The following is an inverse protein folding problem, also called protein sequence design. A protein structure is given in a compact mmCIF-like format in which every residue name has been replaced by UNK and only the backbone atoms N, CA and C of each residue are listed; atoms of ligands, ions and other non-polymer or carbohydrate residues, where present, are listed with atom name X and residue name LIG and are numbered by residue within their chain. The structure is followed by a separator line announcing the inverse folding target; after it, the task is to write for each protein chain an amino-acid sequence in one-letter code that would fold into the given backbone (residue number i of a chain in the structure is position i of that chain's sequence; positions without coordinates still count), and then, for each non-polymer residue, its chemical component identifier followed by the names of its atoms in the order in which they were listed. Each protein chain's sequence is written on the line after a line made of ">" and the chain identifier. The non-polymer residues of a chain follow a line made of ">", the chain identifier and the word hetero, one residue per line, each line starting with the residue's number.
data_IF_556694659288
#
_entry.id   IF_556694659288
#
_cell.length_a   1.000
_cell.length_b   1.000
_cell.length_c   1.000
_cell.angle_alpha   90.00
_cell.angle_beta   90.00
_cell.angle_gamma   90.00
#
_symmetry.space_group_name_H-M   'P 1'
#
loop_
_entity.id
_entity.type
_entity.pdbx_description
1 polymer ?
#
# COMPACT_ATOMS: atom_id res chain seq x y z
N UNK A 1 -19.27 -18.26 34.67
CA UNK A 1 -19.02 -18.35 33.10
C UNK A 1 -20.35 -18.11 32.56
N UNK A 2 -20.56 -17.03 31.40
CA UNK A 2 -22.13 -16.99 30.75
C UNK A 2 -21.80 -18.01 29.66
N UNK A 3 -22.73 -19.12 29.21
CA UNK A 3 -22.80 -19.90 27.62
C UNK A 3 -23.82 -19.66 27.05
N UNK A 4 -23.30 -18.46 26.00
CA UNK A 4 -24.40 -17.97 25.35
C UNK A 4 -25.13 -19.41 24.63
N UNK A 5 -24.67 -20.31 23.63
CA UNK A 5 -25.30 -21.30 23.51
C UNK A 5 -26.56 -22.43 24.03
N UNK A 6 -26.73 -22.01 25.58
CA UNK A 6 -27.69 -22.80 26.35
C UNK A 6 -28.62 -21.60 26.83
N UNK A 7 -28.42 -20.13 26.76
CA UNK A 7 -29.72 -19.09 26.75
C UNK A 7 -30.26 -19.06 25.57
N UNK A 8 -31.54 -19.33 25.80
CA UNK A 8 -32.86 -19.61 25.14
C UNK A 8 -32.94 -18.06 23.65
N UNK A 9 -32.68 -18.47 22.69
CA UNK A 9 -32.19 -16.97 21.81
C UNK A 9 -33.74 -16.69 21.21
N UNK A 10 -34.50 -17.18 21.38
CA UNK A 10 -36.13 -17.05 20.85
C UNK A 10 -36.55 -16.22 21.84
N UNK A 11 -36.29 -16.31 23.29
CA UNK A 11 -36.95 -15.80 24.65
C UNK A 11 -36.43 -14.16 24.66
N UNK A 12 -34.71 -14.05 24.19
CA UNK A 12 -34.18 -12.85 24.02
C UNK A 12 -34.77 -11.83 22.81
N UNK A 13 -34.77 -12.37 21.89
CA UNK A 13 -35.45 -11.80 20.77
C UNK A 13 -36.90 -11.24 21.12
N UNK A 14 -37.84 -11.95 22.02
CA UNK A 14 -39.02 -11.32 22.43
C UNK A 14 -39.07 -10.44 23.48
N UNK A 15 -38.00 -10.15 24.36
CA UNK A 15 -37.55 -9.57 25.49
C UNK A 15 -37.31 -7.92 24.57
N UNK A 16 -37.19 -8.05 23.38
CA UNK A 16 -36.80 -6.59 23.00
C UNK A 16 -35.91 -5.51 23.77
N UNK A 17 -34.91 -6.14 23.85
CA UNK A 17 -33.62 -6.08 24.50
C UNK A 17 -32.84 -5.28 23.73
N UNK A 18 -32.44 -4.59 23.32
CA UNK A 18 -31.44 -3.99 21.35
C UNK A 18 -30.37 -4.16 22.26
N UNK A 19 -29.60 -4.30 23.43
CA UNK A 19 -28.38 -4.57 23.95
C UNK A 19 -27.83 -6.14 23.64
N UNK A 20 -28.90 -6.66 23.88
CA UNK A 20 -28.89 -8.34 23.56
C UNK A 20 -29.04 -8.92 21.86
N UNK A 21 -29.42 -8.49 21.32
CA UNK A 21 -29.66 -8.93 19.62
C UNK A 21 -28.47 -8.97 19.67
N UNK A 22 -27.25 -8.18 19.68
CA UNK A 22 -26.07 -8.93 18.44
C UNK A 22 -26.10 -10.31 19.11
N UNK A 23 -25.87 -10.72 20.31
CA UNK A 23 -25.56 -12.44 20.85
C UNK A 23 -26.24 -13.12 20.44
N UNK A 24 -27.43 -12.68 19.75
CA UNK A 24 -28.77 -13.37 19.37
C UNK A 24 -28.39 -14.79 18.48
N UNK A 25 -27.27 -14.82 17.60
CA UNK A 25 -26.65 -15.67 16.57
C UNK A 25 -25.86 -16.85 17.27
N UNK A 26 -25.66 -16.58 18.55
CA UNK A 26 -24.72 -17.43 19.30
C UNK A 26 -25.45 -18.34 20.25
N UNK A 27 -26.48 -18.07 20.47
CA UNK A 27 -27.49 -18.37 21.36
C UNK A 27 -28.55 -19.71 20.94
N UNK A 28 -28.70 -20.40 21.64
CA UNK A 28 -29.92 -21.65 21.15
C UNK A 28 -30.79 -21.00 20.44
N UNK A 29 -30.82 -21.45 18.97
CA UNK A 29 -32.15 -21.28 18.58
C UNK A 29 -33.44 -22.45 18.63
N UNK A 30 -35.00 -21.99 18.65
CA UNK A 30 -35.70 -22.92 18.39
C UNK A 30 -35.25 -24.23 17.84
N UNK A 31 -36.11 -25.29 18.22
CA UNK A 31 -35.37 -27.05 18.04
C UNK A 31 -36.63 -27.06 16.32
N UNK A 32 -35.80 -27.42 15.82
CA UNK A 32 -35.73 -27.88 14.35
C UNK A 32 -35.42 -26.89 13.63
N UNK A 33 -35.52 -25.42 13.52
CA UNK A 33 -35.07 -24.46 12.97
C UNK A 33 -33.49 -24.70 12.71
N UNK A 34 -33.47 -24.39 11.23
CA UNK A 34 -32.23 -24.31 10.18
C UNK A 34 -31.51 -23.07 10.55
N UNK A 35 -30.38 -23.05 10.84
CA UNK A 35 -28.75 -22.40 11.17
C UNK A 35 -29.30 -20.81 10.52
N UNK A 36 -29.09 -20.88 9.23
CA UNK A 36 -29.22 -19.95 8.22
C UNK A 36 -30.89 -19.12 8.52
N UNK A 37 -31.45 -19.77 8.49
CA UNK A 37 -33.26 -19.14 9.12
C UNK A 37 -32.99 -18.34 10.18
N UNK A 38 -32.27 -18.89 11.24
CA UNK A 38 -32.29 -18.55 12.76
C UNK A 38 -31.24 -16.77 12.42
N UNK A 39 -30.49 -16.51 11.44
CA UNK A 39 -29.73 -15.77 11.39
C UNK A 39 -29.98 -14.62 10.86
N UNK A 40 -31.58 -15.18 9.51
CA UNK A 40 -32.09 -13.96 8.89
C UNK A 40 -33.06 -13.42 9.77
N UNK A 41 -33.59 -14.11 10.72
CA UNK A 41 -34.66 -14.26 11.81
C UNK A 41 -33.65 -12.76 13.41
N UNK A 42 -32.32 -13.35 13.38
CA UNK A 42 -31.42 -12.60 14.28
C UNK A 42 -31.34 -10.61 13.49
N UNK A 43 -31.38 -11.42 12.14
CA UNK A 43 -30.90 -9.98 11.24
C UNK A 43 -32.30 -9.05 11.35
N UNK A 44 -33.26 -9.68 10.86
CA UNK A 44 -34.55 -9.02 10.59
C UNK A 44 -35.67 -8.07 12.29
N UNK A 45 -34.69 -8.89 13.17
CA UNK A 45 -35.42 -8.58 14.47
C UNK A 45 -34.38 -7.11 14.80
N UNK A 46 -33.18 -7.39 14.84
CA UNK A 46 -32.14 -6.48 15.00
C UNK A 46 -32.63 -5.14 14.44
N UNK A 47 -32.93 -5.11 12.50
CA UNK A 47 -33.05 -4.31 11.77
C UNK A 47 -34.48 -3.03 11.98
N UNK A 48 -35.06 -4.05 12.84
CA UNK A 48 -36.77 -3.57 13.33
C UNK A 48 -36.32 -2.80 14.97
N UNK A 49 -35.35 -3.10 15.42
CA UNK A 49 -34.96 -2.77 16.71
C UNK A 49 -36.00 -1.09 17.52
N UNK A 50 -36.54 -1.48 18.74
CA UNK A 50 -37.49 0.15 19.09
C UNK A 50 -35.84 0.74 19.67
N UNK A 51 -34.83 1.70 19.05
CA UNK A 51 -33.84 2.43 19.33
C UNK A 51 -33.99 3.20 17.71
N UNK A 52 -33.33 4.19 18.38
CA UNK A 52 -32.67 5.45 16.96
C UNK A 52 -31.83 4.69 15.86
N UNK A 53 -31.86 5.41 14.94
CA UNK A 53 -31.03 4.81 13.55
C UNK A 53 -30.10 4.19 13.81
N UNK A 54 -28.45 5.26 14.35
CA UNK A 54 -27.47 5.21 14.37
C UNK A 54 -26.96 3.55 15.84
N UNK A 55 -27.86 3.58 16.46
CA UNK A 55 -27.76 2.52 17.55
C UNK A 55 -28.51 1.27 16.79
N UNK A 56 -29.46 1.36 15.66
CA UNK A 56 -29.69 0.00 14.78
C UNK A 56 -28.35 -0.32 14.05
N UNK A 57 -28.10 0.67 13.23
CA UNK A 57 -27.21 0.34 12.50
C UNK A 57 -25.83 -0.27 13.32
N UNK A 58 -25.41 0.06 14.34
CA UNK A 58 -24.73 -0.75 15.19
C UNK A 58 -24.33 -1.66 15.75
N UNK A 59 -25.90 -1.51 15.86
CA UNK A 59 -26.21 -3.34 16.57
C UNK A 59 -25.91 -4.82 15.57
N UNK A 60 -26.98 -3.62 14.45
CA UNK A 60 -26.49 -4.69 13.04
C UNK A 60 -25.45 -5.60 12.74
N UNK A 61 -24.02 -3.94 12.70
CA UNK A 61 -22.51 -3.82 12.79
C UNK A 61 -22.36 -5.14 13.73
N UNK A 62 -22.61 -5.26 14.91
CA UNK A 62 -21.95 -6.28 15.75
C UNK A 62 -22.77 -7.51 15.69
N UNK A 63 -23.79 -7.55 15.30
CA UNK A 63 -24.27 -9.06 15.13
C UNK A 63 -24.13 -9.30 13.92
N UNK A 64 -23.73 -8.74 12.99
CA UNK A 64 -21.99 -9.27 12.20
C UNK A 64 -21.21 -10.22 12.38
N UNK A 65 -20.33 -9.16 13.08
CA UNK A 65 -18.71 -9.53 14.22
C UNK A 65 -19.26 -10.93 14.57
N UNK A 66 -20.13 -10.94 15.79
CA UNK A 66 -20.75 -11.94 16.27
C UNK A 66 -21.03 -13.17 15.67
N UNK A 67 -21.87 -12.69 14.47
CA UNK A 67 -22.16 -14.10 13.51
C UNK A 67 -20.90 -15.18 13.01
N UNK A 68 -19.76 -14.09 12.79
CA UNK A 68 -18.59 -14.78 12.23
C UNK A 68 -18.32 -15.55 12.87
N UNK A 69 -18.55 -16.09 14.27
CA UNK A 69 -17.92 -17.06 15.27
C UNK A 69 -18.77 -18.54 14.55
N UNK A 70 -19.98 -18.28 14.41
CA UNK A 70 -20.89 -19.76 14.02
C UNK A 70 -20.95 -20.03 12.49
N UNK A 71 -21.21 -18.70 12.07
CA UNK A 71 -21.86 -18.80 10.01
C UNK A 71 -20.62 -18.39 9.59
N UNK A 72 -20.56 -18.55 7.84
CA UNK A 72 -20.10 -19.19 7.24
C UNK A 72 -20.13 -17.60 6.79
N UNK A 73 -18.80 -16.98 6.40
CA UNK A 73 -18.59 -15.10 5.88
C UNK A 73 -19.39 -14.86 4.67
N UNK A 74 -19.75 -15.75 3.47
CA UNK A 74 -20.18 -15.37 2.86
C UNK A 74 -21.96 -15.33 2.56
N UNK A 75 -22.83 -16.28 3.07
CA UNK A 75 -23.70 -16.16 4.40
C UNK A 75 -23.91 -14.55 4.95
N UNK A 76 -23.00 -14.65 5.90
CA UNK A 76 -22.77 -13.61 6.44
C UNK A 76 -22.72 -12.12 6.08
N UNK A 77 -22.14 -11.83 4.85
CA UNK A 77 -21.92 -10.94 3.82
C UNK A 77 -23.10 -10.83 3.05
N UNK A 78 -23.96 -11.66 2.46
CA UNK A 78 -25.46 -11.44 2.14
C UNK A 78 -26.73 -10.84 2.79
N UNK A 79 -26.50 -11.39 3.97
CA UNK A 79 -27.46 -10.74 5.12
C UNK A 79 -26.81 -9.24 5.55
N UNK A 80 -26.00 -9.38 6.01
CA UNK A 80 -25.24 -7.89 6.27
C UNK A 80 -24.32 -7.22 5.34
N UNK A 81 -24.35 -6.89 4.21
CA UNK A 81 -23.43 -6.57 3.31
C UNK A 81 -22.75 -5.31 3.63
N UNK A 82 -21.59 -5.06 3.16
CA UNK A 82 -20.56 -4.30 4.07
C UNK A 82 -20.87 -2.53 3.95
N UNK A 83 -22.21 -2.10 3.39
CA UNK A 83 -22.72 -0.70 3.11
C UNK A 83 -23.32 -0.76 4.42
N UNK A 84 -24.25 -1.87 4.71
CA UNK A 84 -25.10 -1.73 6.06
C UNK A 84 -24.45 -1.70 7.64
N UNK A 85 -23.23 -2.55 7.44
CA UNK A 85 -21.86 -2.41 8.45
C UNK A 85 -20.91 -0.96 8.52
N UNK A 86 -21.15 -0.48 7.47
CA UNK A 86 -20.39 1.07 7.54
C UNK A 86 -20.89 1.93 7.99
N UNK A 87 -22.61 1.79 8.18
CA UNK A 87 -23.53 3.16 8.76
C UNK A 87 -23.25 2.66 10.47
N UNK A 88 -22.30 1.89 10.96
CA UNK A 88 -22.23 2.20 12.09
C UNK A 88 -21.36 3.15 12.90
N UNK A 89 -21.33 4.00 13.34
CA UNK A 89 -19.99 4.98 13.00
C UNK A 89 -18.73 4.52 14.21
N UNK A 90 -19.19 3.98 14.74
CA UNK A 90 -17.90 3.04 15.78
C UNK A 90 -16.71 1.92 14.65
N UNK A 91 -17.67 2.04 13.39
CA UNK A 91 -17.15 1.00 12.36
C UNK A 91 -16.84 2.46 11.15
N UNK A 92 -17.07 3.65 11.33
CA UNK A 92 -16.94 4.12 10.38
C UNK A 92 -15.29 4.93 10.72
N UNK A 93 -15.66 5.08 12.36
CA UNK A 93 -14.30 5.77 12.99
C UNK A 93 -13.22 4.81 12.71
N UNK A 94 -13.42 3.27 12.69
CA UNK A 94 -12.29 2.41 11.89
C UNK A 94 -11.95 2.45 11.46
N UNK A 95 -12.45 2.49 9.73
CA UNK A 95 -12.61 2.37 8.61
C UNK A 95 -11.45 3.89 8.11
N UNK A 96 -12.07 4.84 8.92
CA UNK A 96 -11.05 5.90 8.63
C UNK A 96 -9.93 6.06 9.07
N UNK A 97 -9.56 5.14 10.51
CA UNK A 97 -8.39 5.12 11.27
C UNK A 97 -7.26 4.57 10.31
N UNK A 98 -7.87 3.23 9.83
CA UNK A 98 -7.29 2.33 8.62
C UNK A 98 -7.11 3.06 7.31
N UNK A 99 -7.93 3.95 6.84
CA UNK A 99 -7.37 4.30 5.94
C UNK A 99 -6.15 5.63 5.85
N UNK A 100 -6.07 6.51 7.03
CA UNK A 100 -5.19 7.27 7.11
C UNK A 100 -4.03 6.39 7.20
N UNK A 101 -3.80 5.29 8.21
CA UNK A 101 -2.88 4.38 8.30
C UNK A 101 -2.39 3.92 7.32
N UNK A 102 -3.06 3.54 6.43
CA UNK A 102 -2.74 2.82 4.55
C UNK A 102 -2.44 3.89 4.06
N UNK A 103 -2.72 5.33 3.76
CA UNK A 103 -2.36 6.38 3.23
C UNK A 103 -1.03 6.66 3.58
N UNK A 104 -0.89 7.06 5.07
CA UNK A 104 0.45 7.00 5.26
C UNK A 104 1.82 6.06 4.82
N UNK A 105 1.52 5.17 5.21
CA UNK A 105 2.28 3.90 4.73
C UNK A 105 2.52 3.99 3.39
N UNK A 106 1.95 4.07 2.44
CA UNK A 106 2.10 4.21 1.10
C UNK A 106 2.69 5.47 0.72
N UNK A 107 2.28 6.53 1.30
CA UNK A 107 3.35 7.89 1.28
C UNK A 107 4.47 8.03 1.54
N UNK A 108 5.10 7.38 2.62
CA UNK A 108 6.25 6.73 3.05
C UNK A 108 7.09 5.82 1.98
N UNK A 109 6.03 4.65 1.68
CA UNK A 109 6.89 4.00 0.66
C UNK A 109 7.28 4.16 -0.88
N UNK A 110 6.12 5.46 -1.48
CA UNK A 110 6.18 5.95 -2.72
C UNK A 110 7.24 7.02 -2.45
N UNK A 111 7.98 7.66 -0.94
CA UNK A 111 8.67 8.77 -0.63
C UNK A 111 10.05 7.75 -0.73
N UNK A 112 9.84 7.11 -0.13
CA UNK A 112 11.36 6.17 0.22
C UNK A 112 11.93 5.57 -1.20
N UNK A 113 11.31 4.89 -1.94
CA UNK A 113 11.33 4.65 -3.60
C UNK A 113 12.07 5.58 -4.19
N UNK A 114 11.09 6.83 -4.35
CA UNK A 114 11.29 7.64 -5.36
C UNK A 114 12.37 8.73 -4.60
N UNK A 115 13.10 8.37 -3.47
CA UNK A 115 14.19 9.25 -3.14
C UNK A 115 15.51 8.35 -3.74
N UNK A 116 15.54 7.05 -3.12
CA UNK A 116 16.43 6.03 -3.40
C UNK A 116 16.75 6.25 -4.98
N UNK A 117 15.52 6.07 -5.72
CA UNK A 117 15.96 5.87 -7.19
C UNK A 117 16.10 7.30 -7.62
N UNK A 118 15.52 8.21 -7.10
CA UNK A 118 16.15 9.50 -7.88
C UNK A 118 17.60 10.07 -7.24
N UNK A 119 17.66 10.01 -6.36
CA UNK A 119 19.90 9.68 -5.26
C UNK A 119 20.59 8.89 -6.30
N UNK A 120 19.98 7.62 -6.72
CA UNK A 120 21.17 6.66 -7.55
C UNK A 120 21.28 6.90 -9.21
N UNK A 121 20.24 7.91 -9.47
CA UNK A 121 20.47 8.21 -10.46
C UNK A 121 21.07 9.46 -10.70
N UNK A 122 20.89 10.73 -9.62
CA UNK A 122 21.67 11.81 -9.54
C UNK A 122 23.04 11.21 -9.50
N UNK A 123 23.41 10.24 -8.59
CA UNK A 123 24.88 9.92 -8.08
C UNK A 123 25.66 9.40 -9.54
N UNK A 124 24.98 8.74 -10.47
CA UNK A 124 25.27 8.11 -11.40
C UNK A 124 25.67 9.55 -12.43
N UNK A 125 24.13 10.11 -12.37
CA UNK A 125 24.58 11.11 -13.29
C UNK A 125 25.95 12.29 -13.16
N UNK A 126 26.17 12.21 -12.05
CA UNK A 126 27.16 12.77 -11.16
C UNK A 126 28.31 12.71 -11.32
N UNK A 127 28.53 11.73 -11.41
CA UNK A 127 30.03 10.70 -11.32
C UNK A 127 30.32 10.64 -12.75
N UNK A 128 29.53 10.46 -13.72
CA UNK A 128 29.37 10.43 -15.21
C UNK A 128 29.94 11.83 -15.85
N UNK A 129 29.67 13.10 -15.02
CA UNK A 129 29.78 13.95 -15.45
C UNK A 129 30.81 14.57 -14.92
N UNK A 130 30.78 14.42 -13.48
CA UNK A 130 32.83 14.58 -13.08
C UNK A 130 33.72 13.85 -13.81
N UNK A 131 33.19 12.50 -14.71
CA UNK A 131 34.75 11.95 -15.67
C UNK A 131 34.83 12.25 -16.58
N UNK A 132 33.45 12.82 -17.56
CA UNK A 132 33.69 13.22 -18.80
C UNK A 132 34.17 14.75 -18.66
N UNK A 133 34.05 15.52 -17.43
CA UNK A 133 35.06 17.05 -16.99
C UNK A 133 36.78 16.75 -16.91
N UNK A 134 37.13 15.50 -15.74
CA UNK A 134 38.27 15.39 -15.69
C UNK A 134 38.63 14.56 -17.11
N UNK A 135 38.04 14.30 -17.86
CA UNK A 135 39.32 13.49 -19.07
C UNK A 135 39.26 15.28 -19.71
N UNK A 136 37.99 15.71 -20.29
CA UNK A 136 38.57 17.08 -20.81
C UNK A 136 39.36 17.98 -20.40
N UNK A 137 39.42 17.79 -19.11
CA UNK A 137 40.58 19.19 -18.24
C UNK A 137 42.11 18.40 -18.43
N UNK A 138 41.94 16.86 -18.04
CA UNK A 138 43.22 16.82 -18.65
C UNK A 138 44.05 16.73 -19.66
N UNK A 139 42.68 16.42 -20.70
CA UNK A 139 43.45 16.73 -22.12
C UNK A 139 43.94 18.15 -22.68
N UNK A 140 42.78 19.29 -22.00
CA UNK A 140 43.50 20.30 -22.34
C UNK A 140 45.00 20.76 -21.74
N UNK A 141 45.06 20.43 -20.29
CA UNK A 141 46.37 20.79 -19.99
C UNK A 141 47.14 19.80 -20.34
N UNK A 142 47.26 18.43 -20.79
CA UNK A 142 48.42 17.98 -21.70
C UNK A 142 48.75 18.59 -23.30
N UNK A 143 47.50 19.14 -24.00
CA UNK A 143 47.71 19.34 -25.20
C UNK A 143 47.63 20.77 -25.18
N UNK A 144 47.23 21.95 -24.24
CA UNK A 144 47.48 23.39 -24.39
C UNK A 144 46.70 23.68 -24.88
N UNK A 145 45.04 23.13 -24.92
CA UNK A 145 44.20 23.75 -26.42
C UNK A 145 43.11 23.63 -26.00
N UNK A 146 42.17 24.64 -26.11
CA UNK A 146 40.51 24.46 -25.88
C UNK A 146 39.77 23.78 -27.12
N UNK A 147 40.48 23.26 -27.97
CA UNK A 147 39.74 22.46 -28.96
C UNK A 147 39.06 21.12 -28.36
N UNK A 148 39.65 20.43 -27.08
CA UNK A 148 39.09 19.60 -26.39
C UNK A 148 37.83 19.26 -26.40
N UNK A 149 37.26 20.96 -25.69
CA UNK A 149 35.90 21.04 -25.78
C UNK A 149 34.75 20.33 -26.65
N UNK A 150 35.27 20.28 -27.80
CA UNK A 150 34.16 19.67 -29.11
C UNK A 150 33.91 18.33 -28.54
N UNK A 151 34.87 17.57 -27.96
CA UNK A 151 35.02 16.07 -27.45
C UNK A 151 33.88 16.05 -26.40
N UNK A 152 33.17 16.89 -26.25
CA UNK A 152 32.32 17.07 -25.15
C UNK A 152 31.11 15.74 -25.37
N UNK A 153 30.21 16.11 -26.18
CA UNK A 153 29.15 15.50 -26.98
C UNK A 153 29.99 13.97 -27.44
N UNK A 154 30.64 13.85 -27.93
CA UNK A 154 31.23 12.40 -28.21
C UNK A 154 31.31 11.77 -26.51
N UNK A 155 32.18 12.46 -25.54
CA UNK A 155 32.28 11.31 -24.44
C UNK A 155 30.98 11.47 -23.66
N UNK A 156 30.19 12.46 -23.69
CA UNK A 156 28.33 12.32 -23.00
C UNK A 156 27.60 11.09 -24.26
N UNK A 157 28.02 10.43 -25.01
CA UNK A 157 27.56 9.33 -25.87
C UNK A 157 28.30 8.11 -25.51
N UNK A 158 28.94 7.84 -24.45
CA UNK A 158 29.81 6.73 -23.64
C UNK A 158 28.56 6.13 -22.62
N UNK A 159 27.62 5.39 -22.87
CA UNK A 159 26.77 5.40 -21.49
C UNK A 159 27.24 4.36 -20.68
N UNK A 160 28.43 3.50 -21.16
CA UNK A 160 29.37 2.53 -19.80
C UNK A 160 30.10 3.68 -19.03
N UNK A 161 30.04 3.44 -17.69
CA UNK A 161 31.09 4.40 -16.69
C UNK A 161 32.25 3.95 -17.20
N UNK A 162 32.44 2.28 -17.20
CA UNK A 162 33.67 1.21 -17.24
C UNK A 162 34.20 1.80 -18.14
N UNK A 163 33.80 2.42 -19.63
CA UNK A 163 34.14 2.70 -20.70
C UNK A 163 34.81 4.19 -20.37
N UNK A 164 34.25 4.81 -19.83
CA UNK A 164 34.91 6.14 -19.76
C UNK A 164 35.98 6.13 -18.88
N UNK A 165 36.10 4.98 -17.61
CA UNK A 165 37.52 5.07 -17.22
C UNK A 165 38.25 4.50 -17.97
N UNK A 166 38.04 3.74 -18.84
CA UNK A 166 38.88 3.26 -19.55
C UNK A 166 39.67 4.36 -20.69
N UNK A 167 38.70 5.58 -21.20
CA UNK A 167 38.90 6.77 -21.97
C UNK A 167 40.06 7.09 -20.72
N UNK A 168 39.47 7.73 -20.00
CA UNK A 168 40.92 8.45 -18.90
C UNK A 168 42.07 8.34 -18.99
N UNK A 169 42.21 6.73 -18.34
CA UNK A 169 43.55 5.79 -18.76
C UNK A 169 44.07 6.34 -19.99
N UNK A 170 43.78 6.59 -21.17
CA UNK A 170 44.18 6.60 -22.43
C UNK A 170 44.62 8.01 -22.40
N UNK A 171 44.51 9.06 -22.06
CA UNK A 171 44.18 10.57 -21.67
C UNK A 171 46.17 10.53 -22.04
N UNK A 172 46.83 10.01 -21.04
CA UNK A 172 48.24 10.20 -20.62
C UNK A 172 49.35 9.65 -21.35
N UNK A 173 48.36 8.00 -22.14
CA UNK A 173 49.04 7.77 -23.12
C UNK A 173 49.07 8.20 -24.56
N UNK A 174 48.21 9.24 -24.67
CA UNK A 174 48.38 9.73 -26.19
C UNK A 174 48.95 10.67 -26.59
N UNK A 175 49.66 10.50 -27.56
CA UNK A 175 51.20 11.71 -28.13
C UNK A 175 50.34 13.03 -28.82
N UNK A 176 48.80 12.98 -29.04
CA UNK A 176 48.10 14.17 -29.94
C UNK A 176 46.74 14.19 -29.72
N UNK A 177 46.38 15.23 -29.58
CA UNK A 177 44.38 15.40 -29.72
C UNK A 177 44.32 14.40 -30.71
N UNK A 178 44.60 14.27 -31.71
CA UNK A 178 44.29 13.53 -33.07
C UNK A 178 44.34 12.19 -32.93
N UNK A 179 45.51 11.43 -32.45
CA UNK A 179 45.72 10.34 -31.72
C UNK A 179 44.75 9.95 -30.69
N UNK A 180 44.41 10.42 -29.64
CA UNK A 180 43.13 10.26 -28.93
C UNK A 180 41.85 10.22 -29.43
N UNK A 181 41.92 11.39 -30.68
CA UNK A 181 40.05 10.98 -30.85
C UNK A 181 40.51 9.75 -31.88
N UNK A 182 41.20 9.57 -32.50
CA UNK A 182 41.43 8.02 -33.27
C UNK A 182 40.61 6.83 -32.73
N UNK A 183 41.03 6.80 -30.52
CA UNK A 183 41.48 6.01 -30.37
C UNK A 183 39.71 5.67 -29.58
N UNK A 184 39.23 6.65 -29.53
CA UNK A 184 37.78 6.81 -29.13
C UNK A 184 36.49 6.53 -30.42
N UNK A 185 37.00 6.42 -31.78
CA UNK A 185 36.18 5.99 -32.87
C UNK A 185 36.38 4.48 -33.30
N UNK A 186 37.32 3.64 -32.19
CA UNK A 186 37.43 1.86 -32.35
C UNK A 186 36.86 1.11 -31.15
#
# INVERSE_FOLDING_TARGET
>A
MVRLIEIDGQSVLEMQAPGLLPFTPLMKSPEGMKPNRWLEKCVDVTASAITDQHTRDTLLAALGVFSGLVYEPQFIKQLLPEGIMQKSPFFQQYIEEAREAAKQEGLEQGLEQGLEQGLEQGLEQGERRGMIESIITLLGVQFKTDAVHALKPALESIDDMQDLKQVLLTVPKSDSLEAFMQSLNR
#
